data_IF_904660173969
#
_entry.id   IF_904660173969
#
_cell.length_a   1.000
_cell.length_b   1.000
_cell.length_c   1.000
_cell.angle_alpha   90.00
_cell.angle_beta   90.00
_cell.angle_gamma   90.00
#
_symmetry.space_group_name_H-M   'P 1'
#
loop_
_entity.id
_entity.type
_entity.pdbx_description
1 polymer ?
#
# COMPACT_ATOMS: atom_id res chain seq x y z
N UNK A 1 23.81 -14.09 19.20
CA UNK A 1 24.62 -13.79 17.90
C UNK A 1 23.95 -12.85 17.59
N UNK A 2 24.72 -12.39 16.80
CA UNK A 2 24.54 -10.83 16.21
C UNK A 2 24.23 -11.36 15.03
N UNK A 3 23.19 -11.10 14.38
CA UNK A 3 22.58 -12.01 12.94
C UNK A 3 22.33 -10.92 12.20
N UNK A 4 23.71 -9.70 12.27
CA UNK A 4 23.76 -8.62 10.95
C UNK A 4 24.19 -9.69 9.93
N UNK A 5 23.62 -9.79 8.63
CA UNK A 5 23.87 -10.31 7.13
C UNK A 5 23.22 -8.99 6.46
N UNK A 6 24.16 -8.74 6.02
CA UNK A 6 24.00 -7.79 4.17
C UNK A 6 23.43 -8.60 3.61
N UNK A 7 21.83 -8.29 3.05
CA UNK A 7 21.30 -9.12 2.25
C UNK A 7 22.13 -8.32 0.85
N UNK A 8 22.65 -8.86 0.25
CA UNK A 8 23.01 -8.31 -1.17
C UNK A 8 22.19 -9.35 -2.39
N UNK A 9 21.32 -9.89 -2.17
CA UNK A 9 20.87 -10.78 -3.52
C UNK A 9 19.82 -9.51 -4.30
N UNK A 10 20.28 -10.39 -5.66
CA UNK A 10 19.35 -9.77 -6.63
C UNK A 10 17.68 -9.66 -6.38
N UNK A 11 17.14 -8.46 -6.16
CA UNK A 11 15.79 -8.09 -6.25
C UNK A 11 15.07 -8.62 -7.30
N UNK A 12 13.60 -9.13 -7.70
CA UNK A 12 13.32 -8.91 -8.99
C UNK A 12 12.58 -7.30 -9.01
N UNK A 13 12.87 -7.26 -10.93
CA UNK A 13 11.49 -6.01 -10.79
C UNK A 13 9.92 -6.04 -10.43
N UNK A 14 10.15 -7.16 -10.61
CA UNK A 14 8.16 -7.47 -10.04
C UNK A 14 8.36 -6.98 -8.02
N UNK A 15 8.93 -7.72 -7.64
CA UNK A 15 9.33 -7.53 -6.09
C UNK A 15 9.45 -5.66 -5.61
N UNK A 16 10.08 -5.15 -6.62
CA UNK A 16 10.83 -3.62 -6.67
C UNK A 16 9.13 -3.06 -6.62
N UNK A 17 8.55 -3.30 -7.77
CA UNK A 17 7.63 -2.52 -8.07
C UNK A 17 6.56 -2.97 -7.03
N UNK A 18 6.12 -4.33 -6.35
CA UNK A 18 4.85 -4.95 -5.29
C UNK A 18 5.90 -3.35 -3.92
N UNK A 19 7.36 -3.69 -3.55
CA UNK A 19 7.83 -2.98 -2.20
C UNK A 19 7.17 -1.45 -3.00
N UNK A 20 7.46 -0.96 -4.03
CA UNK A 20 6.98 0.95 -4.30
C UNK A 20 5.27 1.00 -4.33
N UNK A 21 4.25 0.10 -4.53
CA UNK A 21 3.14 0.00 -4.33
C UNK A 21 2.46 -0.30 -2.87
N UNK A 22 3.15 -0.77 -2.23
CA UNK A 22 2.61 -1.15 -0.55
C UNK A 22 3.40 0.29 -0.18
N UNK A 23 4.22 0.91 -0.19
CA UNK A 23 4.93 2.06 0.28
C UNK A 23 3.50 3.22 -0.04
N UNK A 24 3.61 3.35 -1.22
CA UNK A 24 2.56 4.20 -1.94
C UNK A 24 1.36 4.16 -1.58
N UNK A 25 0.51 3.01 -0.99
CA UNK A 25 -0.42 2.42 -0.53
C UNK A 25 -0.49 3.23 0.99
N UNK A 26 0.60 2.74 1.45
CA UNK A 26 0.65 3.52 3.31
C UNK A 26 0.87 4.86 3.21
N UNK A 27 1.33 5.43 2.21
CA UNK A 27 0.90 7.01 2.20
C UNK A 27 0.00 7.26 1.98
N UNK A 28 -1.02 6.79 0.99
CA UNK A 28 -2.24 7.62 0.45
C UNK A 28 -3.41 7.12 2.07
N UNK A 29 -3.07 6.19 2.78
CA UNK A 29 -3.61 5.78 3.84
C UNK A 29 -3.42 6.89 5.32
N UNK A 30 -2.11 6.92 5.66
CA UNK A 30 -1.56 8.39 6.45
C UNK A 30 -1.91 9.50 5.94
N UNK A 31 -1.73 9.77 4.53
CA UNK A 31 -1.89 11.30 4.17
C UNK A 31 -3.58 11.92 4.27
N UNK A 32 -4.54 10.39 4.60
CA UNK A 32 -5.68 10.56 5.10
C UNK A 32 -6.01 10.01 6.56
N UNK A 33 -4.73 10.30 7.45
CA UNK A 33 -4.88 9.95 9.10
C UNK A 33 -5.87 8.66 8.99
N UNK A 34 -5.61 7.98 8.64
CA UNK A 34 -6.21 6.22 8.63
C UNK A 34 -5.03 5.52 9.66
N UNK A 35 -5.68 4.75 10.60
CA UNK A 35 -5.06 3.71 11.46
C UNK A 35 -4.48 2.81 10.44
N UNK A 36 -3.19 2.56 10.76
CA UNK A 36 -2.44 1.41 9.63
C UNK A 36 -2.64 0.03 10.47
N UNK A 37 -2.87 -1.02 10.18
CA UNK A 37 -3.07 -2.38 10.31
C UNK A 37 -2.80 -3.42 8.80
N UNK A 38 -2.51 -4.48 9.13
CA UNK A 38 -2.22 -5.46 7.81
C UNK A 38 -4.04 -5.20 7.00
N UNK A 39 -4.84 -5.50 7.68
CA UNK A 39 -6.18 -5.18 7.14
C UNK A 39 -6.14 -4.29 6.09
N UNK A 40 -6.08 -2.99 6.77
CA UNK A 40 -6.44 -2.13 5.62
C UNK A 40 -5.51 -2.01 4.55
N UNK A 41 -4.35 -2.02 4.92
CA UNK A 41 -2.85 -1.93 3.92
C UNK A 41 -3.26 -3.24 3.43
N UNK A 42 -3.91 -4.23 3.06
CA UNK A 42 -3.78 -4.90 2.35
C UNK A 42 -4.96 -5.00 1.62
N UNK A 43 -5.96 -4.38 1.71
CA UNK A 43 -6.89 -3.37 1.08
C UNK A 43 -6.79 -2.47 0.29
N UNK A 44 -5.63 -1.73 0.79
CA UNK A 44 -5.38 -0.74 -0.07
C UNK A 44 -4.50 -1.08 -1.56
N UNK A 45 -3.27 -2.22 -1.03
CA UNK A 45 -2.78 -2.98 -2.11
C UNK A 45 -3.79 -3.57 -3.18
N UNK A 46 -4.65 -4.00 -2.75
CA UNK A 46 -5.56 -4.68 -3.79
C UNK A 46 -6.36 -3.61 -4.45
N UNK A 47 -6.97 -2.25 -4.09
CA UNK A 47 -7.36 -1.19 -4.83
C UNK A 47 -6.46 -0.42 -5.76
N UNK A 48 -4.90 -0.60 -5.31
CA UNK A 48 -4.17 0.29 -5.76
C UNK A 48 -3.88 -1.13 -7.30
N UNK A 49 -4.13 -2.10 -7.80
CA UNK A 49 -3.80 -2.58 -8.38
C UNK A 49 -4.25 -1.85 -9.98
N UNK A 50 -5.40 -1.09 -10.15
CA UNK A 50 -5.85 -0.52 -11.12
C UNK A 50 -4.94 0.18 -11.40
N UNK A 51 -3.96 0.54 -11.29
CA UNK A 51 -3.17 1.58 -11.06
C UNK A 51 -1.54 1.77 -11.65
N UNK A 52 -0.65 1.91 -12.31
CA UNK A 52 0.22 1.82 -12.23
C UNK A 52 1.59 2.41 -10.88
N UNK A 53 1.75 2.10 -10.05
CA UNK A 53 2.60 3.05 -9.11
C UNK A 53 3.09 3.61 -9.36
N UNK A 54 3.31 4.40 -9.92
CA UNK A 54 3.74 6.32 -10.06
C UNK A 54 2.75 7.23 -10.11
N UNK A 55 1.19 6.15 -10.69
CA UNK A 55 -0.08 7.16 -10.70
C UNK A 55 -0.58 6.98 -9.11
N UNK A 56 0.21 5.87 -7.84
CA UNK A 56 -0.47 6.49 -6.65
C UNK A 56 0.10 7.73 -5.74
N UNK A 57 0.81 8.32 -6.69
CA UNK A 57 1.44 9.49 -6.19
C UNK A 57 0.64 10.70 -6.26
N UNK A 58 -0.54 10.43 -7.25
CA UNK A 58 -1.54 11.51 -7.21
C UNK A 58 -2.44 12.07 -6.53
N UNK A 59 -2.89 12.72 -5.65
CA UNK A 59 -3.78 13.38 -5.17
C UNK A 59 -5.23 12.61 -5.03
N UNK A 60 -5.44 12.62 -6.20
CA UNK A 60 -7.34 12.36 -6.57
C UNK A 60 -6.92 10.80 -6.52
N UNK A 61 -5.80 9.66 -7.13
CA UNK A 61 -6.23 8.15 -6.76
C UNK A 61 -6.03 8.24 -5.70
N UNK A 62 -4.87 9.02 -4.71
CA UNK A 62 -5.03 8.45 -3.43
C UNK A 62 -6.28 8.50 -2.24
N UNK A 63 -7.39 9.29 -2.79
CA UNK A 63 -8.49 9.67 -2.35
C UNK A 63 -9.18 8.07 -2.78
N UNK A 64 -9.25 8.28 -3.80
CA UNK A 64 -10.22 7.34 -4.44
C UNK A 64 -9.75 5.66 -3.58
N UNK A 65 -8.38 5.69 -3.54
CA UNK A 65 -8.05 4.39 -3.15
C UNK A 65 -8.41 4.06 -1.51
N UNK A 66 -8.15 5.15 -0.81
CA UNK A 66 -8.89 5.33 0.63
C UNK A 66 -10.32 5.13 0.66
N UNK A 67 -11.08 5.85 0.12
CA UNK A 67 -12.29 6.15 -0.05
C UNK A 67 -13.10 4.33 -0.35
N UNK A 68 -12.30 3.61 -1.44
CA UNK A 68 -12.66 2.16 -1.59
C UNK A 68 -12.44 1.46 -0.71
N UNK A 69 -11.08 1.38 0.20
CA UNK A 69 -10.97 0.56 1.50
C UNK A 69 -11.77 0.70 2.99
N UNK A 70 -12.26 2.43 2.87
CA UNK A 70 -13.55 2.57 4.05
C UNK A 70 -14.50 2.34 3.95
N UNK A 71 -15.44 2.02 2.45
CA UNK A 71 -16.53 1.58 1.95
C UNK A 71 -16.34 0.23 2.30
N UNK A 72 -15.23 -0.69 1.89
CA UNK A 72 -15.00 -2.21 1.90
C UNK A 72 -15.66 -2.23 3.66
N UNK A 73 -14.61 -1.79 4.26
CA UNK A 73 -14.50 -1.79 5.54
C UNK A 73 -16.11 -1.88 6.27
N UNK A 74 -16.72 -0.38 6.05
CA UNK A 74 -17.89 -0.55 6.38
C UNK A 74 -19.12 -1.68 6.00
N UNK A 75 -18.83 -1.86 4.60
CA UNK A 75 -19.43 -2.74 4.56
C UNK A 75 -18.98 -4.42 5.32
N UNK A 76 -17.94 -4.59 5.74
CA UNK A 76 -17.42 -5.45 6.82
C UNK A 76 -17.97 -5.69 7.93
N UNK A 77 -18.15 -4.28 8.36
CA UNK A 77 -18.78 -4.09 9.79
C UNK A 77 -17.50 -3.85 10.57
N UNK A 78 -15.98 -3.45 10.52
CA UNK A 78 -15.01 -2.90 11.00
C UNK A 78 -14.62 -1.77 11.16
#
# INVERSE_FOLDING_TARGET
>A
TGGFVQNLEYISSSDRENIARLRNCILALTAQNKQLNDTIILYAYHASLLYEPKQLLKSEIMKEIVDSVMQRMELEGL
#
